data_IF_291100444750
#
_entry.id   IF_291100444750
#
_cell.length_a   1.000
_cell.length_b   1.000
_cell.length_c   1.000
_cell.angle_alpha   90.00
_cell.angle_beta   90.00
_cell.angle_gamma   90.00
#
_symmetry.space_group_name_H-M   'P 1'
#
loop_
_entity.id
_entity.type
_entity.pdbx_description
1 polymer ?
#
# COMPACT_ATOMS: atom_id res chain seq x y z
N UNK A 1 11.62 -3.05 -2.55
CA UNK A 1 12.24 -1.63 -1.65
C UNK A 1 10.89 -2.10 -0.76
N UNK A 2 11.04 -2.14 0.70
CA UNK A 2 10.27 -1.97 1.39
C UNK A 2 9.95 -0.82 2.37
N UNK A 3 9.18 -0.40 2.42
CA UNK A 3 8.86 1.07 3.50
C UNK A 3 8.09 0.88 4.07
N UNK A 4 7.71 0.65 5.60
CA UNK A 4 6.45 0.65 6.30
C UNK A 4 6.64 2.28 7.21
N UNK A 5 5.43 2.49 7.25
CA UNK A 5 5.23 3.60 8.91
C UNK A 5 4.16 4.29 8.92
N UNK A 6 3.98 5.23 9.69
CA UNK A 6 2.28 6.12 10.23
C UNK A 6 2.86 6.95 9.81
N UNK A 7 1.43 7.48 9.04
CA UNK A 7 1.38 8.69 8.26
C UNK A 7 0.11 9.65 8.67
N UNK A 8 0.42 10.96 9.41
CA UNK A 8 -0.59 11.63 9.82
C UNK A 8 -1.53 12.37 8.62
N UNK A 9 -2.91 13.17 9.06
CA UNK A 9 -3.07 13.87 8.04
C UNK A 9 -2.43 15.52 8.40
N UNK A 10 -2.81 16.37 7.51
CA UNK A 10 -2.83 16.22 5.97
C UNK A 10 -1.60 15.45 5.09
N UNK A 11 -2.06 14.75 4.31
CA UNK A 11 -0.95 13.68 3.67
C UNK A 11 -0.71 14.94 1.89
N UNK A 12 -1.10 15.71 2.14
CA UNK A 12 -0.93 16.53 0.92
C UNK A 12 -2.36 16.94 -0.14
N UNK A 13 -2.05 17.74 -1.30
CA UNK A 13 -3.07 17.97 -1.75
C UNK A 13 -3.23 16.46 -3.01
N UNK A 14 -3.99 15.70 -3.41
CA UNK A 14 -4.12 14.93 -4.03
C UNK A 14 -4.32 15.65 -6.03
N UNK A 15 -2.89 15.66 -6.09
CA UNK A 15 -2.38 15.87 -7.16
C UNK A 15 -2.77 14.55 -8.60
N UNK A 16 -3.51 15.06 -9.50
CA UNK A 16 -4.14 14.19 -10.32
C UNK A 16 -2.50 13.14 -11.20
N UNK A 17 -2.45 12.30 -11.04
CA UNK A 17 -1.67 11.48 -11.88
C UNK A 17 -1.44 10.81 -12.98
N UNK A 18 -2.29 11.79 -14.17
CA UNK A 18 -3.05 11.29 -15.43
C UNK A 18 -2.01 11.31 -16.60
N UNK A 19 -0.93 11.24 -16.59
CA UNK A 19 0.31 10.56 -17.30
C UNK A 19 1.11 9.70 -16.79
N UNK A 20 1.08 8.81 -15.65
CA UNK A 20 1.40 7.87 -15.22
C UNK A 20 1.17 6.82 -14.90
N UNK A 21 -0.01 6.10 -15.45
CA UNK A 21 -0.16 4.84 -15.34
C UNK A 21 0.34 3.85 -16.07
N UNK A 22 1.72 3.07 -15.65
CA UNK A 22 2.41 1.82 -16.00
C UNK A 22 1.63 1.25 -16.60
N UNK A 23 1.67 0.79 -17.48
CA UNK A 23 1.09 -0.76 -17.91
C UNK A 23 0.50 -1.68 -17.08
N UNK A 24 1.00 -1.80 -15.51
CA UNK A 24 0.96 -2.58 -14.91
C UNK A 24 -0.44 -3.39 -14.14
N UNK A 25 -1.11 -2.43 -14.44
CA UNK A 25 -3.10 -2.66 -14.19
C UNK A 25 -3.40 -3.69 -15.42
N UNK A 26 -3.09 -4.73 -16.00
CA UNK A 26 -3.64 -5.65 -16.99
C UNK A 26 -4.42 -6.30 -16.00
N UNK A 27 -4.53 -6.29 -14.65
CA UNK A 27 -5.55 -7.22 -14.38
C UNK A 27 -6.84 -6.49 -13.78
N UNK A 28 -7.97 -7.06 -14.68
CA UNK A 28 -9.02 -6.29 -14.42
C UNK A 28 -9.92 -6.07 -12.52
N UNK A 29 -8.91 -6.45 -12.30
CA UNK A 29 -9.70 -6.87 -10.73
C UNK A 29 -8.56 -6.69 -9.42
N UNK A 30 -8.71 -5.75 -9.14
CA UNK A 30 -7.93 -5.58 -7.82
C UNK A 30 -7.98 -6.89 -6.82
N UNK A 31 -7.25 -7.78 -6.36
CA UNK A 31 -7.57 -8.99 -5.43
C UNK A 31 -7.27 -7.59 -4.00
N UNK A 32 -8.03 -8.10 -3.46
CA UNK A 32 -7.94 -7.79 -1.87
C UNK A 32 -6.83 -8.51 -1.31
N UNK A 33 -6.00 -8.75 -0.78
CA UNK A 33 -4.98 -9.13 -0.23
C UNK A 33 -5.58 -9.78 1.59
N UNK A 34 -4.74 -10.53 2.03
CA UNK A 34 -4.86 -10.80 3.99
C UNK A 34 -5.11 -9.41 4.45
N UNK A 35 -5.92 -9.45 5.33
CA UNK A 35 -5.57 -8.52 6.19
C UNK A 35 -4.66 -8.52 7.41
N UNK A 36 -3.70 -7.29 7.26
CA UNK A 36 -2.89 -7.29 8.72
C UNK A 36 -3.09 -5.70 8.58
N UNK A 37 -3.73 -6.11 10.34
CA UNK A 37 -3.91 -5.09 11.38
C UNK A 37 -2.64 -4.22 11.75
N UNK A 38 -2.82 -3.07 11.53
CA UNK A 38 -1.42 -1.80 11.58
C UNK A 38 -0.72 -2.11 10.33
N UNK A 39 -0.84 -3.12 9.35
CA UNK A 39 0.14 -3.64 7.86
C UNK A 39 1.02 -4.35 8.91
N UNK A 40 0.89 -5.08 9.65
CA UNK A 40 1.91 -5.78 10.17
C UNK A 40 3.28 -4.92 11.03
N UNK A 41 2.89 -3.42 11.56
CA UNK A 41 4.00 -2.56 12.03
C UNK A 41 3.93 -3.52 13.35
N UNK A 42 5.40 -3.45 14.12
CA UNK A 42 4.97 -4.22 15.76
C UNK A 42 4.41 -3.09 16.82
N UNK A 43 4.13 -1.80 16.07
CA UNK A 43 3.21 -1.01 17.33
C UNK A 43 2.26 -0.18 16.32
N UNK A 44 1.11 0.15 17.49
CA UNK A 44 0.08 0.36 16.66
C UNK A 44 0.03 2.17 16.29
N UNK A 45 -0.02 2.35 15.19
CA UNK A 45 -0.33 3.56 14.78
C UNK A 45 -1.25 4.86 16.03
N UNK A 46 -0.32 5.97 16.37
CA UNK A 46 -1.04 6.79 16.89
C UNK A 46 -2.27 7.37 16.38
N UNK A 47 -3.24 7.90 17.69
CA UNK A 47 -4.68 8.67 17.07
C UNK A 47 -4.41 9.25 15.76
N UNK A 48 -5.56 9.57 15.23
CA UNK A 48 -5.29 10.44 13.64
C UNK A 48 -4.23 9.82 12.37
N UNK A 49 -3.68 8.86 13.12
CA UNK A 49 -3.03 8.69 11.72
C UNK A 49 -3.08 7.10 11.42
N UNK A 50 -2.57 6.70 10.37
CA UNK A 50 -3.14 5.68 9.42
C UNK A 50 -1.67 5.03 9.16
N UNK A 51 -1.55 3.57 9.45
CA UNK A 51 -0.40 2.74 8.93
C UNK A 51 -0.56 2.92 7.54
N UNK A 52 0.84 2.72 6.84
CA UNK A 52 1.17 2.20 5.41
C UNK A 52 2.36 1.38 5.01
N UNK A 53 2.13 0.36 4.55
CA UNK A 53 3.20 -0.60 4.00
C UNK A 53 3.45 -0.76 2.40
N UNK A 54 4.54 -0.46 1.73
CA UNK A 54 4.50 -0.85 0.51
C UNK A 54 5.77 -1.68 -0.03
N UNK A 55 5.69 -2.53 -0.49
CA UNK A 55 6.49 -3.63 -1.20
C UNK A 55 6.32 -3.90 -2.37
N UNK A 56 8.01 -3.27 -3.15
CA UNK A 56 7.80 -3.18 -4.17
C UNK A 56 8.18 -4.74 -5.06
N UNK A 57 8.01 -5.72 -4.47
CA UNK A 57 8.07 -7.44 -4.71
C UNK A 57 9.93 -7.19 -4.87
N UNK A 58 9.95 -8.77 -5.72
CA UNK A 58 11.25 -9.16 -5.83
C UNK A 58 11.07 -9.72 -7.39
N UNK A 59 11.62 -9.13 -8.61
CA UNK A 59 11.47 -10.10 -9.82
C UNK A 59 9.97 -10.71 -9.94
N UNK A 60 10.08 -11.68 -11.02
CA UNK A 60 9.03 -12.81 -10.68
C UNK A 60 8.71 -13.84 -9.25
N UNK A 61 9.70 -13.56 -8.40
CA UNK A 61 9.42 -14.76 -7.28
C UNK A 61 8.92 -13.60 -6.12
N UNK A 62 8.19 -12.60 -5.63
CA UNK A 62 7.47 -12.00 -4.94
C UNK A 62 6.70 -10.66 -5.73
N UNK A 63 5.23 -10.81 -5.30
CA UNK A 63 4.79 -9.27 -5.71
C UNK A 63 4.69 -8.62 -5.49
N UNK A 64 4.59 -7.45 -6.19
CA UNK A 64 4.50 -5.99 -5.43
C UNK A 64 3.13 -5.78 -4.48
N UNK A 65 2.58 -5.34 -3.03
CA UNK A 65 1.84 -5.78 -2.22
C UNK A 65 2.02 -3.41 -1.60
N UNK A 66 0.23 -3.34 -1.90
CA UNK A 66 0.41 -2.33 -0.71
C UNK A 66 -0.40 -2.44 0.49
N UNK A 67 -0.32 -1.81 1.56
CA UNK A 67 -1.59 -2.12 2.85
C UNK A 67 -1.37 -0.30 2.96
N UNK A 68 -2.98 -0.12 3.55
CA UNK A 68 -3.17 0.91 4.23
C UNK A 68 -4.47 0.51 5.27
N UNK A 69 -3.80 0.78 6.80
CA UNK A 69 -4.56 1.10 7.40
C UNK A 69 -4.91 -0.49 8.46
N UNK A 70 -5.49 -1.38 7.67
CA UNK A 70 -5.88 -2.68 8.15
C UNK A 70 -5.70 -3.25 6.80
N UNK A 71 -5.56 -2.90 5.20
CA UNK A 71 -6.20 -3.67 4.58
C UNK A 71 -5.07 -3.63 3.54
N UNK A 72 -4.15 -5.04 2.89
CA UNK A 72 -3.83 -5.37 2.06
C UNK A 72 -4.29 -4.81 0.77
N UNK A 73 -4.32 -3.62 -0.10
CA UNK A 73 -4.49 -3.24 -1.39
C UNK A 73 -3.61 -3.95 -2.45
N UNK A 74 -3.91 -4.64 -3.25
CA UNK A 74 -3.18 -5.06 -4.07
C UNK A 74 -2.13 -6.66 -3.94
N UNK A 75 -2.82 -7.48 -4.62
CA UNK A 75 -2.05 -8.77 -4.67
C UNK A 75 -2.39 -8.95 -6.28
N UNK A 76 -1.23 -8.76 -6.95
CA UNK A 76 -1.14 -8.72 -8.65
C UNK A 76 -0.88 -10.11 -8.95
#
# INVERSE_FOLDING_TARGET
>A
IEKAGCFSFPLGEKVSMDNTMPDVLRGTEMKIGHRFDNCGLPQPCPDSSISVAVDTGHGNLRKPSICVGDFMRIDG
#
